data_IF_404903611095
#
_entry.id   IF_404903611095
#
_cell.length_a   1.000
_cell.length_b   1.000
_cell.length_c   1.000
_cell.angle_alpha   90.00
_cell.angle_beta   90.00
_cell.angle_gamma   90.00
#
_symmetry.space_group_name_H-M   'P 1'
#
loop_
_entity.id
_entity.type
_entity.pdbx_description
1 polymer ?
#
# COMPACT_ATOMS: atom_id res chain seq x y z
N UNK A 1 -2.11 15.06 14.97
CA UNK A 1 -2.28 14.78 16.18
C UNK A 1 -3.43 15.35 16.69
N UNK A 2 -4.55 15.07 17.28
CA UNK A 2 -5.71 15.42 17.88
C UNK A 2 -5.99 15.16 19.06
N UNK A 3 -6.58 15.55 20.48
CA UNK A 3 -6.74 15.55 21.71
C UNK A 3 -8.35 15.68 21.63
N UNK A 4 -8.47 14.70 22.94
CA UNK A 4 -10.03 14.92 23.48
C UNK A 4 -9.49 15.98 24.56
N UNK A 5 -10.56 17.14 25.33
CA UNK A 5 -10.70 17.64 26.42
C UNK A 5 -10.51 17.09 27.51
N UNK A 6 -9.92 15.66 27.83
CA UNK A 6 -9.01 14.83 28.66
C UNK A 6 -7.49 14.70 28.80
N UNK A 7 -7.29 15.16 27.34
CA UNK A 7 -6.03 14.98 26.65
C UNK A 7 -5.31 13.74 26.19
N UNK A 8 -6.44 13.07 25.58
CA UNK A 8 -6.37 11.59 25.17
C UNK A 8 -6.36 11.97 23.81
N UNK A 9 -5.64 11.27 23.28
CA UNK A 9 -5.42 11.12 21.75
C UNK A 9 -6.29 10.93 20.95
N UNK A 10 -7.34 11.84 20.71
CA UNK A 10 -8.56 10.66 19.65
C UNK A 10 -8.15 10.42 18.34
N UNK A 11 -7.07 11.51 17.35
CA UNK A 11 -6.90 11.52 16.10
C UNK A 11 -5.65 11.17 15.53
N UNK A 12 -5.06 10.53 14.66
CA UNK A 12 -3.25 10.50 14.12
C UNK A 12 -3.75 10.50 13.06
N UNK A 13 -2.82 11.51 11.82
CA UNK A 13 -2.65 11.14 10.93
C UNK A 13 -1.14 10.88 10.60
N UNK A 14 -0.80 9.82 9.62
CA UNK A 14 0.20 9.34 9.33
C UNK A 14 1.00 9.38 7.90
N UNK A 15 1.36 10.28 7.57
CA UNK A 15 1.01 10.85 6.04
C UNK A 15 2.61 10.82 5.20
N UNK A 16 3.10 9.75 5.09
CA UNK A 16 4.63 9.49 4.20
C UNK A 16 4.25 8.37 2.69
N UNK A 17 4.52 9.54 1.99
CA UNK A 17 4.06 8.91 0.24
C UNK A 17 5.42 9.26 -0.33
N UNK A 18 5.83 8.39 -1.49
CA UNK A 18 6.91 8.46 -2.12
C UNK A 18 7.13 9.62 -3.19
N UNK A 19 8.13 9.83 -3.57
CA UNK A 19 7.87 10.68 -5.00
C UNK A 19 8.92 9.53 -5.80
N UNK A 20 8.25 8.95 -7.10
CA UNK A 20 8.62 8.15 -8.16
C UNK A 20 9.91 8.97 -9.23
N UNK A 21 10.83 8.10 -9.08
CA UNK A 21 12.03 8.97 -10.46
C UNK A 21 12.54 8.01 -11.16
N UNK A 22 11.95 7.72 -12.41
CA UNK A 22 12.61 6.94 -13.28
C UNK A 22 13.50 7.45 -14.28
N UNK A 23 14.41 7.12 -13.54
CA UNK A 23 15.90 7.46 -14.32
C UNK A 23 16.57 7.25 -15.53
N UNK A 24 14.98 7.36 -16.57
CA UNK A 24 15.11 7.28 -17.62
C UNK A 24 14.58 8.45 -18.33
N UNK A 25 15.12 9.20 -19.63
CA UNK A 25 15.16 10.22 -20.51
C UNK A 25 14.38 9.46 -21.80
N UNK A 26 13.09 9.53 -21.50
CA UNK A 26 11.58 8.75 -22.27
C UNK A 26 10.64 9.24 -21.93
N UNK A 27 10.44 9.54 -23.34
CA UNK A 27 8.77 10.03 -23.05
C UNK A 27 7.75 9.10 -22.38
N UNK A 28 7.83 7.74 -22.50
CA UNK A 28 6.74 7.00 -22.21
C UNK A 28 7.54 6.56 -20.44
N UNK A 29 8.72 6.96 -20.06
CA UNK A 29 9.09 7.07 -18.81
C UNK A 29 8.15 8.15 -17.98
N UNK A 30 8.89 9.14 -18.56
CA UNK A 30 7.82 10.47 -18.35
C UNK A 30 6.64 10.38 -17.62
N UNK A 31 6.06 9.69 -18.74
CA UNK A 31 4.65 9.91 -18.73
C UNK A 31 4.26 8.64 -17.45
N UNK A 32 5.21 7.93 -17.32
CA UNK A 32 4.83 6.60 -16.15
C UNK A 32 5.02 7.45 -14.78
N UNK A 33 6.10 7.94 -14.78
CA UNK A 33 6.36 9.00 -13.60
C UNK A 33 5.41 9.83 -13.34
N UNK A 34 5.25 10.49 -13.81
CA UNK A 34 3.82 11.14 -13.59
C UNK A 34 2.36 10.69 -13.48
N UNK A 35 2.10 10.02 -13.94
CA UNK A 35 0.92 8.59 -13.46
C UNK A 35 0.98 8.14 -11.75
N UNK A 36 2.29 7.61 -12.15
CA UNK A 36 2.52 6.75 -10.67
C UNK A 36 2.48 8.12 -9.70
N UNK A 37 3.03 9.49 -9.83
CA UNK A 37 3.02 10.32 -8.65
C UNK A 37 1.71 11.11 -8.50
N UNK A 38 0.82 10.72 -9.36
CA UNK A 38 -0.81 11.41 -9.78
C UNK A 38 -1.63 10.52 -8.57
N UNK A 39 -0.90 9.19 -8.86
CA UNK A 39 -1.86 8.41 -8.25
C UNK A 39 -1.80 8.47 -6.23
N UNK A 40 -0.17 7.94 -6.12
CA UNK A 40 0.07 8.48 -4.74
C UNK A 40 -0.69 9.88 -4.19
N UNK A 41 -0.58 11.11 -4.50
CA UNK A 41 -1.23 11.88 -4.81
C UNK A 41 -2.86 12.06 -3.89
N UNK A 42 -3.40 11.37 -5.16
CA UNK A 42 -4.31 10.84 -5.51
C UNK A 42 -5.01 10.28 -4.11
N UNK A 43 -4.48 9.04 -3.89
CA UNK A 43 -4.71 8.29 -2.66
C UNK A 43 -4.70 9.12 -1.17
N UNK A 44 -3.42 9.59 -1.15
CA UNK A 44 -2.92 10.63 -0.34
C UNK A 44 -4.28 11.57 0.11
N UNK A 45 -4.35 12.57 -0.76
CA UNK A 45 -5.80 13.19 -0.63
C UNK A 45 -7.14 12.40 -0.47
N UNK A 46 -7.43 11.33 -1.23
CA UNK A 46 -8.31 10.33 -0.43
C UNK A 46 -8.72 10.32 0.74
N UNK A 47 -7.05 9.77 1.69
CA UNK A 47 -7.32 9.28 3.34
C UNK A 47 -7.79 10.64 3.66
N UNK A 48 -7.03 11.84 3.69
CA UNK A 48 -7.27 13.30 4.57
C UNK A 48 -8.34 13.81 4.19
N UNK A 49 -9.29 13.08 3.03
CA UNK A 49 -10.68 13.49 2.35
C UNK A 49 -11.89 12.58 4.18
N UNK A 50 -11.65 11.19 4.13
CA UNK A 50 -12.26 10.11 4.61
C UNK A 50 -12.17 10.99 6.14
N UNK A 51 -10.87 11.39 6.28
CA UNK A 51 -10.70 12.08 7.92
C UNK A 51 -11.64 13.60 8.02
N UNK A 52 -13.31 13.09 8.54
CA UNK A 52 -13.99 14.54 8.82
C UNK A 52 -13.55 15.29 9.98
N UNK A 53 -12.04 15.39 10.22
CA UNK A 53 -11.77 16.33 11.04
C UNK A 53 -11.32 17.48 10.51
N UNK A 54 -11.98 18.82 11.35
CA UNK A 54 -11.44 19.78 11.11
C UNK A 54 -9.71 20.00 12.08
N UNK A 55 -9.00 20.33 10.74
CA UNK A 55 -7.51 19.76 11.34
C UNK A 55 -7.06 21.44 12.14
N UNK A 56 -7.59 21.51 13.57
CA UNK A 56 -7.18 23.24 14.07
C UNK A 56 -5.36 23.18 14.16
N UNK A 57 -4.82 23.64 13.31
CA UNK A 57 -3.38 23.48 13.32
C UNK A 57 -2.19 23.92 14.53
N UNK A 58 -2.98 24.41 15.16
CA UNK A 58 -3.01 25.00 16.40
C UNK A 58 -2.54 23.74 17.77
N UNK A 59 -3.45 22.71 17.49
CA UNK A 59 -3.35 21.85 18.51
C UNK A 59 -2.00 20.22 17.76
N UNK A 60 -1.48 21.01 17.31
CA UNK A 60 -0.70 19.14 16.60
C UNK A 60 0.72 19.05 17.74
N UNK A 61 0.46 17.91 18.38
CA UNK A 61 1.96 17.62 19.06
C UNK A 61 2.79 16.35 18.50
N UNK A 62 3.60 16.47 18.83
CA UNK A 62 4.89 15.83 18.14
C UNK A 62 5.57 14.41 18.72
N UNK A 63 5.14 14.18 19.87
CA UNK A 63 5.31 12.78 20.53
C UNK A 63 4.13 11.93 20.88
N UNK A 64 4.42 10.73 20.59
CA UNK A 64 2.93 10.17 20.86
C UNK A 64 3.04 8.29 21.33
N UNK A 65 3.20 7.97 22.39
CA UNK A 65 3.08 6.58 22.79
C UNK A 65 1.88 6.58 22.47
N UNK A 66 2.03 4.91 21.37
CA UNK A 66 1.03 4.20 20.61
C UNK A 66 -0.12 3.56 21.51
N UNK A 67 -0.27 3.91 23.29
CA UNK A 67 -1.48 3.55 23.53
C UNK A 67 -2.22 4.38 23.16
N UNK A 68 -2.46 5.40 23.25
CA UNK A 68 -3.66 6.32 23.81
C UNK A 68 -4.29 6.50 22.03
N UNK A 69 -4.05 6.50 21.12
CA UNK A 69 -4.71 6.74 19.83
C UNK A 69 -5.94 5.99 19.36
N UNK A 70 -6.89 6.43 19.48
CA UNK A 70 -8.25 6.25 19.25
C UNK A 70 -8.84 5.56 17.98
N UNK A 71 -7.95 6.62 16.68
CA UNK A 71 -8.52 6.55 15.41
C UNK A 71 -7.06 7.19 14.86
N UNK A 72 -6.52 6.65 13.13
CA UNK A 72 -5.55 7.13 12.99
C UNK A 72 -5.65 6.35 11.44
N UNK A 73 -5.46 7.73 10.55
CA UNK A 73 -5.27 7.13 9.24
C UNK A 73 -3.59 7.46 8.64
N UNK A 74 -3.07 6.15 7.54
CA UNK A 74 -2.01 6.89 7.49
C UNK A 74 -1.85 6.21 6.23
N UNK A 75 -0.88 6.70 5.53
CA UNK A 75 -0.06 6.19 4.15
C UNK A 75 1.49 6.60 4.04
N UNK A 76 1.77 5.05 4.32
CA UNK A 76 3.53 5.10 3.84
C UNK A 76 3.73 4.09 3.16
N UNK A 77 5.48 4.17 3.03
CA UNK A 77 5.52 3.47 1.92
C UNK A 77 7.03 2.66 2.22
N UNK A 78 7.27 1.54 1.06
CA UNK A 78 8.35 0.58 1.47
C UNK A 78 9.13 0.47 0.60
N UNK A 79 10.52 -0.26 0.15
CA UNK A 79 11.10 -0.51 -1.38
C UNK A 79 11.60 -1.60 -0.64
N UNK A 80 11.36 -2.61 -1.93
CA UNK A 80 11.81 -3.87 -1.92
C UNK A 80 12.80 -4.08 -2.63
N UNK A 81 14.37 -3.82 -2.98
CA UNK A 81 15.12 -4.29 -3.49
C UNK A 81 15.66 -5.09 -3.91
N UNK A 82 15.76 -6.07 -5.54
CA UNK A 82 15.98 -6.98 -5.75
C UNK A 82 17.05 -6.44 -6.66
N UNK A 83 18.36 -7.83 -7.14
CA UNK A 83 19.63 -7.23 -8.09
C UNK A 83 18.84 -6.47 -9.42
N UNK A 84 17.33 -7.14 -10.14
CA UNK A 84 17.10 -6.58 -11.01
C UNK A 84 15.83 -5.82 -11.32
N UNK A 85 14.80 -5.88 -10.06
CA UNK A 85 14.13 -5.25 -9.71
C UNK A 85 13.66 -4.56 -8.77
N UNK A 86 13.10 -3.49 -8.55
CA UNK A 86 12.53 -2.56 -7.51
C UNK A 86 11.12 -2.76 -7.12
N UNK A 87 10.63 -3.30 -6.30
CA UNK A 87 9.16 -3.32 -5.44
C UNK A 87 8.92 -2.13 -4.78
N UNK A 88 7.81 -0.78 -5.21
CA UNK A 88 7.64 0.26 -4.41
C UNK A 88 6.50 -0.78 -3.29
N UNK A 89 6.40 -0.90 -2.51
CA UNK A 89 5.11 -1.39 -1.57
C UNK A 89 3.99 -0.12 -0.57
N UNK A 90 3.03 0.29 -1.00
CA UNK A 90 2.50 1.22 -0.56
C UNK A 90 1.40 0.77 0.08
N UNK A 91 1.21 1.20 1.64
CA UNK A 91 -0.07 0.97 2.57
C UNK A 91 -0.51 1.99 3.00
N UNK A 92 -1.59 1.86 3.14
CA UNK A 92 -2.80 3.31 3.26
C UNK A 92 -3.95 2.64 4.49
N UNK A 93 -3.99 3.04 4.65
CA UNK A 93 -5.99 2.77 5.49
C UNK A 93 -6.24 3.63 6.92
N UNK A 94 -7.41 3.30 7.41
CA UNK A 94 -8.22 4.11 8.50
C UNK A 94 -8.22 2.21 9.61
N UNK A 95 -7.83 3.10 10.51
CA UNK A 95 -7.55 1.87 12.05
C UNK A 95 -8.67 2.90 13.12
N UNK A 96 -9.15 2.31 13.65
CA UNK A 96 -10.17 2.64 14.98
C UNK A 96 -9.92 1.81 15.74
N UNK A 97 -8.99 1.56 17.20
CA UNK A 97 -8.38 0.67 18.11
C UNK A 97 -9.49 0.99 18.73
N UNK A 98 -10.31 1.69 19.23
CA UNK A 98 -11.48 1.26 20.49
C UNK A 98 -12.48 0.31 19.85
N UNK A 99 -12.83 0.32 18.57
CA UNK A 99 -13.77 -0.94 18.07
C UNK A 99 -13.24 -1.91 17.26
N UNK A 100 -11.74 -1.88 17.55
CA UNK A 100 -11.34 -3.14 16.92
C UNK A 100 -11.21 -3.03 15.25
N UNK A 101 -11.61 -1.96 14.34
CA UNK A 101 -12.20 -1.92 13.40
C UNK A 101 -11.06 -1.34 12.30
N UNK A 102 -10.80 -1.50 11.15
CA UNK A 102 -10.00 -0.95 10.57
C UNK A 102 -10.13 -1.65 8.68
N UNK A 103 -9.38 -0.72 7.95
CA UNK A 103 -9.47 -1.24 6.64
C UNK A 103 -7.67 -0.76 6.55
N UNK A 104 -6.60 -1.67 6.02
CA UNK A 104 -5.00 -1.66 5.25
C UNK A 104 -5.35 -2.10 4.44
N UNK A 105 -4.79 -1.36 3.76
CA UNK A 105 -4.46 -1.49 2.11
C UNK A 105 -3.04 -1.09 1.54
N UNK A 106 -2.89 -2.32 0.79
CA UNK A 106 -1.25 -2.69 0.11
C UNK A 106 -1.21 -3.08 -1.23
N UNK A 107 -0.72 -2.03 -1.87
CA UNK A 107 -0.37 -1.69 -3.08
C UNK A 107 1.03 -2.00 -3.56
N UNK A 108 1.48 -2.48 -4.87
CA UNK A 108 2.79 -3.21 -4.97
C UNK A 108 3.13 -2.79 -6.67
N UNK A 109 4.03 -1.76 -6.93
CA UNK A 109 4.64 -1.04 -8.31
C UNK A 109 6.42 -2.09 -8.33
N UNK A 110 5.56 -2.95 -9.33
CA UNK A 110 7.35 -3.67 -9.25
C UNK A 110 8.13 -2.78 -10.54
N UNK A 111 9.33 -2.84 -10.38
CA UNK A 111 9.80 -1.51 -11.55
C UNK A 111 11.13 -2.80 -12.13
N UNK A 112 11.49 -2.82 -13.37
CA UNK A 112 12.43 -3.06 -14.29
C UNK A 112 13.76 -2.27 -13.49
N UNK A 113 15.29 -2.62 -13.21
CA UNK A 113 15.73 -1.48 -13.24
C UNK A 113 16.51 -1.28 -14.53
N UNK A 114 16.62 -2.42 -15.12
CA UNK A 114 16.88 -2.07 -16.55
C UNK A 114 16.73 -1.12 -17.66
N UNK A 115 14.86 -1.36 -17.59
CA UNK A 115 14.42 -0.06 -18.10
C UNK A 115 13.63 0.67 -17.65
N UNK A 116 13.96 0.85 -16.45
CA UNK A 116 12.86 1.59 -15.56
C UNK A 116 11.50 1.57 -15.29
N UNK A 117 10.71 0.55 -16.35
CA UNK A 117 9.40 0.79 -16.29
C UNK A 117 8.55 -0.45 -15.58
N UNK A 118 7.10 0.23 -15.53
CA UNK A 118 6.52 -0.82 -14.47
C UNK A 118 6.15 -2.23 -15.08
N UNK A 119 6.63 -3.48 -14.70
CA UNK A 119 5.84 -4.24 -14.71
C UNK A 119 4.63 -5.06 -15.07
N UNK A 120 3.95 -5.01 -15.94
CA UNK A 120 2.91 -5.95 -15.99
C UNK A 120 3.10 -7.34 -14.98
N UNK A 121 1.10 -7.46 -14.96
CA UNK A 121 0.99 -9.06 -14.61
C UNK A 121 1.37 -10.13 -15.42
N UNK A 122 1.84 -10.17 -16.51
CA UNK A 122 2.22 -10.98 -17.77
C UNK A 122 3.85 -11.16 -17.67
N UNK A 123 4.37 -10.00 -17.60
CA UNK A 123 5.47 -10.46 -17.08
C UNK A 123 6.23 -10.60 -15.65
N UNK A 124 5.70 -10.10 -14.87
CA UNK A 124 6.03 -10.87 -13.54
C UNK A 124 5.70 -12.68 -13.40
N UNK A 125 4.20 -12.98 -13.98
CA UNK A 125 4.42 -14.33 -13.89
C UNK A 125 5.29 -14.77 -14.55
N UNK A 126 5.75 -14.38 -16.24
CA UNK A 126 6.69 -15.14 -16.40
C UNK A 126 7.98 -15.44 -15.82
N UNK A 127 8.45 -13.89 -14.90
CA UNK A 127 9.63 -13.87 -14.61
C UNK A 127 9.25 -14.97 -13.19
N UNK A 128 8.50 -14.76 -12.17
CA UNK A 128 8.27 -16.14 -11.40
C UNK A 128 7.59 -17.40 -11.47
N UNK A 129 7.72 -17.16 -13.14
CA UNK A 129 7.22 -18.93 -13.42
C UNK A 129 5.92 -19.45 -12.94
N UNK A 130 4.89 -18.26 -12.48
CA UNK A 130 3.73 -18.34 -12.41
C UNK A 130 2.87 -18.63 -13.25
N UNK A 131 1.78 -19.55 -12.86
CA UNK A 131 0.75 -19.85 -14.08
C UNK A 131 -0.54 -19.40 -13.31
N UNK A 132 -1.46 -18.92 -14.53
CA UNK A 132 -3.05 -18.91 -13.84
C UNK A 132 -3.70 -20.01 -13.19
N UNK A 133 -2.84 -21.39 -13.32
CA UNK A 133 -3.58 -22.35 -12.38
C UNK A 133 -3.33 -22.47 -11.28
N UNK A 134 -1.76 -21.97 -10.80
CA UNK A 134 -1.47 -21.45 -9.33
C UNK A 134 -1.93 -20.16 -8.58
N UNK A 135 -1.95 -19.78 -9.88
CA UNK A 135 -2.98 -18.09 -8.94
C UNK A 135 -4.21 -18.80 -8.14
N UNK A 136 -5.35 -19.45 -9.47
CA UNK A 136 -6.68 -20.01 -8.66
C UNK A 136 -6.58 -20.89 -7.79
N UNK A 137 -5.49 -21.80 -7.42
CA UNK A 137 -5.39 -22.68 -6.47
C UNK A 137 -5.09 -21.70 -5.05
N UNK A 138 -4.06 -21.10 -5.42
CA UNK A 138 -3.38 -20.08 -4.28
C UNK A 138 -4.65 -19.13 -3.66
N UNK A 139 -5.88 -18.66 -4.62
CA UNK A 139 -7.24 -17.59 -4.21
C UNK A 139 -7.80 -19.02 -3.28
N UNK A 140 -8.16 -19.74 -3.95
CA UNK A 140 -8.98 -20.95 -3.27
C UNK A 140 -8.74 -21.57 -2.20
N UNK A 141 -7.29 -21.93 -2.30
CA UNK A 141 -6.82 -21.98 -0.48
C UNK A 141 -7.03 -21.10 0.52
N UNK A 142 -6.86 -19.68 -0.07
CA UNK A 142 -7.08 -18.89 0.80
C UNK A 142 -8.37 -18.36 1.13
N UNK A 143 -9.31 -18.67 -0.14
CA UNK A 143 -10.55 -18.16 -0.10
C UNK A 143 -11.12 -19.64 1.27
N UNK A 144 -11.01 -20.63 1.38
CA UNK A 144 -11.38 -21.84 2.02
C UNK A 144 -10.95 -21.50 3.46
N UNK A 145 -9.60 -21.26 3.43
CA UNK A 145 -9.07 -21.08 5.13
C UNK A 145 -9.31 -19.69 5.73
N UNK A 146 -10.01 -18.85 5.14
CA UNK A 146 -10.51 -17.40 5.93
C UNK A 146 -11.74 -16.86 6.02
N UNK A 147 -12.63 -18.05 5.10
CA UNK A 147 -14.02 -18.38 4.64
C UNK A 147 -14.50 -16.31 3.73
N UNK A 148 -13.53 -16.12 3.02
CA UNK A 148 -13.50 -14.87 2.28
C UNK A 148 -13.64 -15.57 0.64
N UNK A 149 -13.97 -14.33 0.16
CA UNK A 149 -13.76 -14.20 -1.60
C UNK A 149 -13.21 -13.41 -2.08
N UNK A 150 -12.20 -13.64 -3.00
CA UNK A 150 -11.16 -12.81 -3.42
C UNK A 150 -11.84 -12.33 -4.83
N UNK A 151 -11.85 -10.92 -4.57
CA UNK A 151 -12.60 -10.35 -6.21
C UNK A 151 -11.23 -9.74 -6.93
N UNK A 152 -10.31 -9.12 -5.91
CA UNK A 152 -8.91 -8.46 -6.54
C UNK A 152 -8.35 -9.34 -6.31
N UNK A 153 -6.65 -9.39 -6.92
CA UNK A 153 -5.42 -9.39 -6.25
C UNK A 153 -4.12 -8.64 -7.61
N UNK A 154 -2.92 -8.83 -6.96
CA UNK A 154 -2.09 -7.86 -7.17
C UNK A 154 -0.79 -8.65 -7.40
N UNK A 155 0.23 -9.26 -8.41
CA UNK A 155 1.53 -9.90 -8.50
C UNK A 155 2.57 -8.92 -8.49
N UNK A 156 3.38 -9.14 -7.49
CA UNK A 156 4.83 -8.25 -7.56
C UNK A 156 5.65 -9.14 -7.54
N UNK A 157 7.13 -8.89 -7.59
CA UNK A 157 8.52 -9.39 -7.53
C UNK A 157 8.69 -8.81 -6.17
N UNK A 158 9.19 -9.59 -5.15
CA UNK A 158 9.98 -9.34 -3.99
C UNK A 158 11.72 -8.92 -3.97
N UNK A 159 12.30 -8.56 -2.68
CA UNK A 159 13.54 -8.12 -2.98
C UNK A 159 14.31 -9.47 -3.42
N UNK A 160 14.20 -10.93 -3.33
CA UNK A 160 14.81 -12.09 -3.54
C UNK A 160 14.44 -12.23 -5.50
N UNK A 161 13.60 -11.88 -6.00
CA UNK A 161 12.71 -12.04 -7.13
C UNK A 161 11.44 -13.36 -7.28
N UNK A 162 11.32 -13.26 -6.12
CA UNK A 162 9.72 -13.88 -5.52
C UNK A 162 8.72 -13.77 -5.74
N UNK A 163 7.59 -14.20 -6.18
CA UNK A 163 6.07 -14.03 -6.82
C UNK A 163 5.76 -13.60 -5.83
N UNK A 164 4.82 -12.89 -5.35
CA UNK A 164 3.71 -12.49 -4.34
C UNK A 164 2.36 -12.17 -4.85
N UNK A 165 1.55 -13.12 -4.24
CA UNK A 165 0.34 -12.47 -4.63
C UNK A 165 -0.44 -11.81 -3.51
N UNK A 166 -0.82 -10.07 -4.05
CA UNK A 166 -1.56 -9.76 -2.83
C UNK A 166 -2.96 -10.36 -2.74
N UNK A 167 -4.04 -9.99 -2.11
CA UNK A 167 -5.23 -10.12 -2.13
C UNK A 167 -5.88 -8.78 -1.51
N UNK A 168 -6.38 -8.26 -2.19
CA UNK A 168 -7.70 -7.53 -1.46
C UNK A 168 -8.87 -8.08 -0.94
N UNK A 169 -8.99 -7.99 0.69
CA UNK A 169 -10.30 -8.97 1.07
C UNK A 169 -10.50 -7.72 1.66
N UNK A 170 -12.25 -7.54 1.88
CA UNK A 170 -13.13 -6.69 2.39
C UNK A 170 -12.63 -5.61 3.52
N UNK A 171 -11.94 -6.26 4.61
CA UNK A 171 -11.00 -5.47 5.55
C UNK A 171 -9.95 -5.27 6.05
N UNK A 172 -8.75 -5.84 5.10
CA UNK A 172 -6.89 -6.01 4.93
C UNK A 172 -6.47 -6.76 4.28
N UNK A 173 -5.36 -6.58 3.83
CA UNK A 173 -4.56 -6.96 2.99
C UNK A 173 -4.08 -8.69 3.28
N UNK A 174 -4.00 -9.21 2.61
CA UNK A 174 -2.99 -10.61 2.68
C UNK A 174 -2.23 -10.77 1.50
N UNK A 175 -0.42 -10.65 2.16
CA UNK A 175 0.22 -11.48 1.27
C UNK A 175 0.46 -12.69 1.18
N UNK A 176 -0.03 -13.39 -0.19
CA UNK A 176 0.41 -14.69 -0.47
C UNK A 176 1.51 -15.12 -1.05
N UNK A 177 2.92 -15.94 -0.21
CA UNK A 177 3.31 -16.65 -1.47
C UNK A 177 2.97 -17.95 -1.82
#
# INVERSE_FOLDING_TARGET
IYYTDDNIISYALDLSYPTIHLNINNEEAISLEDNLNKRMIKAKESIVKLSDVSINKDDIVYEIGSEDIYEADFFKYNTLNGDDYLTLEVSYGHLNITKEEGATYLEYYTFSKDTGFLLSDEEIKKIGSVTDDDIAKSKEKYESANEVTIEKYQLYLDKYANVKMNVLVNNGHITYN
#
